data_IF_304976023193
#
_entry.id   IF_304976023193
#
_cell.length_a   1.000
_cell.length_b   1.000
_cell.length_c   1.000
_cell.angle_alpha   90.00
_cell.angle_beta   90.00
_cell.angle_gamma   90.00
#
_symmetry.space_group_name_H-M   'P 1'
#
loop_
_entity.id
_entity.type
_entity.pdbx_description
1 polymer ?
#
# COMPACT_ATOMS: atom_id res chain seq x y z
N UNK A 1 16.15 -14.58 -28.98
CA UNK A 1 16.68 -14.09 -27.81
C UNK A 1 15.48 -13.48 -27.69
N UNK A 2 15.12 -13.78 -25.97
CA UNK A 2 13.87 -12.94 -25.56
C UNK A 2 14.26 -11.66 -25.33
N UNK A 3 13.79 -10.74 -25.68
CA UNK A 3 14.21 -9.28 -25.17
C UNK A 3 14.54 -8.72 -24.00
N UNK A 4 15.64 -8.34 -23.42
CA UNK A 4 15.91 -8.25 -22.18
C UNK A 4 14.64 -6.58 -21.67
N UNK A 5 14.22 -6.38 -22.26
CA UNK A 5 12.87 -5.51 -22.17
C UNK A 5 11.76 -5.54 -22.42
N UNK A 6 11.12 -5.17 -20.65
CA UNK A 6 9.49 -5.57 -20.63
C UNK A 6 8.75 -4.58 -21.53
N UNK A 7 7.92 -5.72 -22.12
CA UNK A 7 6.93 -5.01 -23.08
C UNK A 7 5.93 -3.80 -22.74
N UNK A 8 5.82 -3.64 -21.60
CA UNK A 8 4.91 -2.66 -21.39
C UNK A 8 5.42 -1.07 -21.03
N UNK A 9 3.99 -0.41 -20.86
CA UNK A 9 5.02 1.00 -20.74
C UNK A 9 4.94 1.30 -19.45
N UNK A 10 5.81 1.44 -18.42
CA UNK A 10 5.97 2.05 -16.89
C UNK A 10 5.10 3.10 -16.52
N UNK A 11 4.48 3.01 -15.57
CA UNK A 11 3.25 4.09 -14.69
C UNK A 11 3.62 4.50 -14.04
N UNK A 12 4.85 4.05 -12.91
CA UNK A 12 5.31 4.46 -11.71
C UNK A 12 5.93 3.11 -11.44
N UNK A 13 6.87 4.19 -10.49
CA UNK A 13 8.23 2.93 -9.71
C UNK A 13 8.61 4.02 -7.87
N UNK A 14 8.41 3.28 -7.44
CA UNK A 14 8.12 3.53 -6.01
C UNK A 14 8.25 1.74 -5.11
N UNK A 15 6.65 1.94 -4.06
CA UNK A 15 6.51 1.39 -2.52
C UNK A 15 5.23 1.67 -2.60
N UNK A 16 4.57 -0.02 -2.32
CA UNK A 16 2.73 -0.05 -1.76
C UNK A 16 3.04 -0.98 -0.33
N UNK A 17 3.75 -0.28 0.56
CA UNK A 17 3.14 -1.22 2.15
C UNK A 17 1.62 -0.71 2.40
N UNK A 18 1.26 -2.32 2.48
CA UNK A 18 -0.30 -1.87 2.93
C UNK A 18 -0.39 -2.72 4.68
N UNK A 19 -1.19 -2.57 4.93
CA UNK A 19 -1.90 -2.92 6.27
C UNK A 19 -3.30 -3.40 5.68
N UNK A 20 -3.53 -4.78 6.64
CA UNK A 20 -5.21 -5.04 6.36
C UNK A 20 -5.64 -5.84 7.77
N UNK A 21 -6.53 -5.45 8.84
CA UNK A 21 -6.81 -5.70 9.60
C UNK A 21 -8.35 -6.27 9.72
N UNK A 22 -8.49 -7.59 10.53
CA UNK A 22 -9.89 -8.79 10.20
C UNK A 22 -10.08 -9.17 11.61
N UNK A 23 -10.96 -8.84 12.23
CA UNK A 23 -11.69 -10.08 13.73
C UNK A 23 -11.62 -11.26 13.24
N UNK A 24 -11.52 -11.98 11.77
CA UNK A 24 -12.42 -13.44 11.94
C UNK A 24 -11.52 -13.61 10.63
N UNK A 25 -10.03 -13.14 10.33
CA UNK A 25 -9.14 -14.15 9.60
C UNK A 25 -9.67 -13.53 7.96
N UNK A 26 -10.55 -12.34 7.66
CA UNK A 26 -10.29 -11.62 6.52
C UNK A 26 -11.54 -12.14 6.11
N UNK A 27 -12.32 -12.27 6.59
CA UNK A 27 -13.96 -12.49 5.87
C UNK A 27 -14.60 -11.12 6.30
N UNK A 28 -14.54 -10.35 7.81
CA UNK A 28 -14.89 -8.91 7.47
C UNK A 28 -13.83 -8.34 7.69
N UNK A 29 -13.03 -7.35 6.69
CA UNK A 29 -11.99 -6.37 6.93
C UNK A 29 -12.30 -4.81 7.26
N UNK A 30 -12.17 -4.59 8.64
CA UNK A 30 -12.27 -3.64 9.40
C UNK A 30 -11.44 -2.21 9.22
N UNK A 31 -10.13 -2.48 8.79
CA UNK A 31 -8.84 -1.90 8.31
C UNK A 31 -8.38 -1.99 7.10
N UNK A 32 -8.25 -0.86 6.69
CA UNK A 32 -7.47 -0.97 5.09
C UNK A 32 -6.29 0.17 5.09
N UNK A 33 -5.17 -0.08 5.19
CA UNK A 33 -4.08 1.42 4.85
C UNK A 33 -3.29 0.80 3.86
N UNK A 34 -3.63 1.75 2.70
CA UNK A 34 -2.42 1.66 1.87
C UNK A 34 -1.41 2.96 1.74
N UNK A 35 0.05 2.67 1.97
CA UNK A 35 1.06 3.52 1.74
C UNK A 35 1.88 3.32 0.94
N UNK A 36 2.09 4.69 0.27
CA UNK A 36 2.83 4.41 -0.72
C UNK A 36 4.05 5.83 -0.92
N UNK A 37 5.34 5.31 -0.60
CA UNK A 37 6.49 5.91 -1.62
C UNK A 37 6.74 5.95 -2.93
N UNK A 38 5.94 6.89 -3.99
CA UNK A 38 6.36 6.97 -5.18
C UNK A 38 7.63 7.92 -5.19
N UNK A 39 8.53 6.88 -6.00
CA UNK A 39 9.78 7.65 -6.51
C UNK A 39 9.49 8.36 -7.75
N UNK A 40 8.82 7.76 -8.57
CA UNK A 40 8.35 8.26 -9.93
C UNK A 40 6.85 8.42 -10.31
N UNK A 41 6.20 8.55 -10.85
CA UNK A 41 5.08 8.45 -11.87
C UNK A 41 5.00 9.88 -12.79
N UNK A 42 3.63 10.31 -13.42
CA UNK A 42 3.29 11.48 -14.15
C UNK A 42 3.38 12.68 -13.80
N UNK A 43 2.36 12.64 -12.18
CA UNK A 43 2.65 13.32 -11.46
C UNK A 43 3.55 14.02 -10.13
N UNK A 44 4.77 13.46 -10.61
CA UNK A 44 6.16 13.72 -9.99
C UNK A 44 6.26 12.36 -8.58
N UNK A 45 7.33 12.72 -7.93
CA UNK A 45 6.93 11.78 -6.68
C UNK A 45 6.84 12.63 -5.34
N UNK A 46 6.61 11.16 -4.36
CA UNK A 46 5.96 11.83 -3.32
C UNK A 46 5.53 10.66 -2.77
N UNK A 47 5.03 10.95 -1.33
CA UNK A 47 3.99 10.09 -0.85
C UNK A 47 2.46 10.28 -0.21
N UNK A 48 1.66 9.22 -0.59
CA UNK A 48 0.54 9.03 0.14
C UNK A 48 0.19 7.86 1.11
N UNK A 49 -1.04 8.74 1.73
CA UNK A 49 -1.40 7.21 2.82
C UNK A 49 -3.15 7.41 2.90
N UNK A 50 -3.36 6.42 1.86
CA UNK A 50 -5.21 6.25 1.96
C UNK A 50 -5.33 5.30 3.06
N UNK A 51 -6.57 5.54 4.15
CA UNK A 51 -7.22 4.46 5.01
C UNK A 51 -8.32 4.85 5.22
N UNK A 52 -8.72 3.79 5.30
CA UNK A 52 -10.29 3.21 5.97
C UNK A 52 -9.95 2.31 7.70
N UNK A 53 -10.77 2.87 8.06
CA UNK A 53 -9.93 1.94 9.41
C UNK A 53 -11.03 2.09 10.79
N UNK A 54 -11.40 1.52 11.95
CA UNK A 54 -12.49 1.91 12.73
C UNK A 54 -11.85 3.00 13.71
N UNK A 55 -10.05 3.06 13.38
CA UNK A 55 -9.98 4.13 13.69
C UNK A 55 -10.29 6.02 13.54
N UNK A 56 -10.83 5.48 12.29
CA UNK A 56 -10.84 6.87 11.72
C UNK A 56 -12.49 6.47 11.31
N UNK A 57 -13.70 6.20 12.00
CA UNK A 57 -14.65 5.62 11.81
C UNK A 57 -15.46 4.89 10.86
N UNK A 58 -14.68 4.12 10.08
CA UNK A 58 -15.08 3.70 8.82
C UNK A 58 -15.00 4.95 7.99
N UNK A 59 -14.66 5.64 8.08
CA UNK A 59 -14.62 6.95 6.68
C UNK A 59 -13.11 6.87 6.45
N UNK A 60 -13.18 7.40 5.36
CA UNK A 60 -11.50 7.19 4.18
C UNK A 60 -10.94 8.41 4.26
N UNK A 61 -9.70 8.55 4.34
CA UNK A 61 -9.18 9.81 4.97
C UNK A 61 -7.71 9.66 4.16
N UNK A 62 -7.15 10.95 3.61
CA UNK A 62 -6.48 10.72 2.26
C UNK A 62 -5.24 11.68 3.39
N UNK A 63 -4.06 10.78 3.24
CA UNK A 63 -2.49 12.27 3.77
C UNK A 63 -1.92 11.60 2.26
N UNK A 64 -0.79 12.85 2.35
CA UNK A 64 0.25 13.62 1.30
C UNK A 64 1.40 14.58 1.68
N UNK A 65 2.05 14.57 1.41
CA UNK A 65 2.87 15.49 0.99
C UNK A 65 3.27 16.34 -0.53
N UNK A 66 2.42 15.13 -1.49
CA UNK A 66 2.28 15.83 -3.02
C UNK A 66 0.75 15.22 -3.47
N UNK A 67 -0.28 16.41 -3.03
CA UNK A 67 -1.07 16.18 -3.37
C UNK A 67 -1.49 15.69 -5.23
N UNK A 68 -0.75 15.79 -6.03
CA UNK A 68 -0.77 15.57 -7.44
C UNK A 68 -0.75 13.90 -7.63
N UNK A 69 0.66 13.96 -6.95
CA UNK A 69 0.61 12.17 -6.56
C UNK A 69 -0.64 11.24 -5.83
N UNK A 70 -1.56 12.16 -5.29
CA UNK A 70 -2.21 11.12 -4.19
C UNK A 70 -3.60 10.84 -5.15
N UNK A 71 -4.13 12.10 -5.97
CA UNK A 71 -5.19 11.94 -6.88
C UNK A 71 -4.26 11.27 -8.20
N UNK A 72 -2.98 11.01 -8.49
CA UNK A 72 -3.12 9.95 -9.51
C UNK A 72 -2.93 9.23 -9.27
N UNK A 73 -2.61 8.50 -8.02
CA UNK A 73 -2.90 6.98 -7.37
C UNK A 73 -4.66 6.80 -7.25
N UNK A 74 -5.22 7.47 -7.03
CA UNK A 74 -6.89 7.26 -6.67
C UNK A 74 -7.32 6.78 -8.35
N UNK A 75 -6.82 7.66 -9.20
CA UNK A 75 -7.41 7.15 -10.74
C UNK A 75 -6.74 6.23 -11.70
N UNK A 76 -5.68 6.17 -11.15
CA UNK A 76 -4.88 5.06 -11.48
C UNK A 76 -4.95 3.44 -10.86
N UNK A 77 -4.14 3.59 -9.90
CA UNK A 77 -3.60 2.21 -9.10
C UNK A 77 -5.55 1.91 -8.21
N UNK A 78 -5.44 2.65 -7.36
CA UNK A 78 -6.27 2.57 -6.45
C UNK A 78 -7.66 2.56 -6.24
N UNK A 79 -8.49 2.81 -7.30
CA UNK A 79 -9.38 2.36 -8.14
C UNK A 79 -9.29 1.28 -8.20
N UNK A 80 -8.72 0.47 -8.54
CA UNK A 80 -8.22 -1.25 -9.22
C UNK A 80 -8.15 -1.66 -7.55
N UNK A 81 -7.46 -1.36 -7.12
CA UNK A 81 -7.20 -2.04 -5.48
C UNK A 81 -8.54 -1.91 -4.63
N UNK A 82 -8.40 -1.28 -4.21
CA UNK A 82 -9.87 -0.93 -3.46
C UNK A 82 -10.41 0.58 -4.13
N UNK A 83 -12.15 0.14 -4.16
CA UNK A 83 -13.06 1.10 -4.98
C UNK A 83 -13.26 2.41 -3.97
N UNK A 84 -13.70 2.19 -2.85
CA UNK A 84 -13.76 3.48 -1.55
C UNK A 84 -12.76 3.92 -1.73
N UNK A 85 -11.56 4.11 -1.94
CA UNK A 85 -10.37 4.75 -2.08
C UNK A 85 -10.06 5.98 -3.67
N UNK A 86 -11.06 5.40 -4.97
CA UNK A 86 -11.20 5.92 -5.72
C UNK A 86 -11.46 7.39 -6.08
N UNK A 87 -12.43 7.60 -4.67
CA UNK A 87 -13.22 9.15 -5.14
C UNK A 87 -11.72 10.68 -4.38
N UNK A 88 -12.06 10.94 -5.15
CA UNK A 88 -10.76 12.35 -5.81
C UNK A 88 -11.95 13.28 -5.34
N UNK A 89 -12.82 13.15 -4.54
CA UNK A 89 -13.70 14.82 -3.50
C UNK A 89 -13.24 14.52 -2.29
N UNK A 90 -12.85 13.64 -2.15
CA UNK A 90 -12.16 13.71 -0.17
C UNK A 90 -10.78 14.39 -0.57
N UNK A 91 -11.12 15.06 0.17
CA UNK A 91 -9.55 16.59 1.16
C UNK A 91 -8.34 15.71 1.10
N UNK A 92 -7.38 15.77 0.41
CA UNK A 92 -6.05 15.36 0.81
C UNK A 92 -5.57 16.31 1.73
N UNK A 93 -5.33 15.77 3.10
CA UNK A 93 -4.61 16.63 4.26
C UNK A 93 -2.98 16.51 3.83
N UNK A 94 -2.86 17.68 4.01
CA UNK A 94 -1.20 17.74 3.93
C UNK A 94 -0.18 16.83 4.76
N UNK A 95 0.80 15.93 4.78
CA UNK A 95 0.87 15.46 5.53
C UNK A 95 3.04 15.25 5.93
N UNK A 96 3.34 14.57 6.82
CA UNK A 96 5.12 14.79 6.08
C UNK A 96 5.11 13.38 6.65
N UNK A 97 6.09 12.25 6.07
CA UNK A 97 6.49 10.66 6.20
C UNK A 97 7.74 10.84 6.50
N UNK A 98 8.19 9.66 7.20
CA UNK A 98 9.16 9.06 7.77
C UNK A 98 9.02 7.69 7.94
N UNK A 99 10.52 7.17 7.77
CA UNK A 99 10.54 5.63 7.78
C UNK A 99 11.51 5.37 9.11
N UNK A 100 11.46 4.36 9.79
CA UNK A 100 12.56 3.62 10.28
C UNK A 100 12.54 2.40 10.72
N UNK A 101 13.63 1.44 11.03
CA UNK A 101 14.05 0.11 11.21
C UNK A 101 13.67 -0.62 9.46
N UNK A 102 13.26 -2.15 9.54
CA UNK A 102 13.83 -2.80 8.40
C UNK A 102 12.87 -4.24 8.95
N UNK A 103 12.80 -4.94 7.52
CA UNK A 103 11.99 -5.99 7.64
C UNK A 103 12.69 -6.93 8.61
N UNK A 104 13.63 -7.08 9.09
CA UNK A 104 14.67 -8.41 9.69
C UNK A 104 14.23 -7.94 11.37
N UNK A 105 13.64 -6.78 11.91
CA UNK A 105 13.04 -6.96 13.27
C UNK A 105 11.63 -5.93 13.11
N UNK A 106 11.54 -4.73 12.97
CA UNK A 106 10.37 -4.07 13.06
C UNK A 106 10.16 -2.75 12.00
N UNK A 107 9.76 -2.74 11.10
CA UNK A 107 9.48 -1.65 10.14
C UNK A 107 8.49 -0.61 10.40
N UNK A 108 8.52 0.67 10.42
CA UNK A 108 7.97 1.33 10.73
C UNK A 108 7.48 2.54 9.36
N UNK A 109 6.39 3.04 9.22
CA UNK A 109 5.70 4.44 8.45
C UNK A 109 5.27 5.67 9.27
N UNK A 110 6.13 6.79 9.83
CA UNK A 110 5.21 7.47 10.61
C UNK A 110 4.61 8.49 9.76
N UNK A 111 3.33 9.24 9.81
CA UNK A 111 2.58 9.94 9.18
C UNK A 111 2.20 10.96 9.96
N UNK A 112 2.83 12.60 9.93
CA UNK A 112 2.21 13.58 10.64
C UNK A 112 1.35 14.79 9.79
N UNK A 113 0.38 14.88 9.98
CA UNK A 113 -0.08 16.44 9.87
C UNK A 113 -0.32 17.32 10.94
N UNK A 114 -1.08 18.60 10.66
CA UNK A 114 -1.79 19.25 11.36
C UNK A 114 -2.50 18.92 12.54
N UNK A 115 -3.11 17.83 12.34
CA UNK A 115 -4.16 17.26 13.47
C UNK A 115 -4.47 15.67 13.69
N UNK A 116 -3.35 15.20 12.64
CA UNK A 116 -3.35 13.56 13.48
C UNK A 116 -1.57 13.14 12.98
N UNK A 117 -1.38 11.99 13.65
CA UNK A 117 -0.40 11.41 13.96
C UNK A 117 -1.05 9.66 14.01
N UNK A 118 0.05 9.46 12.92
CA UNK A 118 -0.20 7.52 12.65
C UNK A 118 1.02 7.26 12.62
N UNK A 119 1.16 6.02 13.06
CA UNK A 119 2.13 4.85 12.80
C UNK A 119 1.63 3.77 12.22
N UNK A 120 2.39 3.19 11.66
CA UNK A 120 1.92 1.73 10.53
C UNK A 120 3.34 0.76 10.66
N UNK A 121 3.28 -0.15 11.90
CA UNK A 121 4.17 -1.20 12.01
C UNK A 121 4.29 -2.48 11.84
N UNK A 122 4.67 -2.89 11.12
CA UNK A 122 5.32 -3.92 10.87
C UNK A 122 5.91 -5.17 11.30
N UNK A 123 6.17 -6.29 11.44
CA UNK A 123 6.74 -7.32 12.28
C UNK A 123 6.58 -8.61 12.39
N UNK A 124 8.06 -9.39 12.66
CA UNK A 124 7.60 -10.78 12.47
C UNK A 124 7.48 -11.20 10.71
N UNK A 125 8.13 -10.52 10.23
CA UNK A 125 7.96 -10.45 8.46
C UNK A 125 9.01 -12.04 7.92
N UNK A 126 8.28 -12.85 7.37
CA UNK A 126 8.28 -14.05 6.72
C UNK A 126 9.25 -13.99 5.26
N UNK A 127 9.54 -14.98 4.71
CA UNK A 127 10.68 -15.03 4.16
C UNK A 127 9.81 -14.16 2.52
N UNK A 128 11.07 -13.49 2.15
CA UNK A 128 10.33 -12.59 0.89
C UNK A 128 10.04 -13.43 -0.48
N UNK A 129 9.64 -12.69 -1.25
CA UNK A 129 9.63 -13.06 -2.29
C UNK A 129 9.45 -12.35 -3.72
N UNK A 130 9.71 -12.33 -4.70
CA UNK A 130 9.37 -11.14 -6.08
C UNK A 130 8.10 -11.59 -6.32
N UNK A 131 6.88 -10.41 -6.68
CA UNK A 131 5.78 -10.76 -6.70
C UNK A 131 5.60 -10.60 -8.61
N UNK A 132 5.39 -10.99 -9.37
CA UNK A 132 5.48 -10.50 -10.76
C UNK A 132 3.86 -11.14 -11.38
N UNK A 133 3.02 -10.15 -11.71
CA UNK A 133 2.26 -9.96 -11.94
C UNK A 133 1.65 -8.70 -13.61
N UNK A 134 1.92 -9.88 -14.36
CA UNK A 134 1.70 -9.63 -15.88
C UNK A 134 0.42 -7.93 -15.85
N UNK A 135 -0.12 -7.51 -17.02
CA UNK A 135 -1.39 -6.87 -16.76
C UNK A 135 -2.13 -7.99 -17.60
N UNK A 136 -3.08 -7.92 -16.85
CA UNK A 136 -4.63 -9.11 -17.42
C UNK A 136 -4.44 -10.07 -16.19
N UNK A 137 -3.54 -10.14 -15.45
CA UNK A 137 -3.66 -11.48 -13.76
C UNK A 137 -4.90 -10.64 -13.40
N UNK A 138 -5.88 -11.85 -12.79
CA UNK A 138 -6.91 -11.65 -12.03
C UNK A 138 -7.73 -10.76 -12.75
N UNK A 139 -7.78 -10.52 -14.16
CA UNK A 139 -8.94 -9.44 -14.43
C UNK A 139 -8.21 -7.84 -14.29
N UNK A 140 -7.09 -7.39 -13.79
CA UNK A 140 -6.82 -6.16 -13.54
C UNK A 140 -5.65 -5.86 -14.92
N UNK A 141 -6.34 -4.88 -15.32
CA UNK A 141 -5.40 -4.19 -16.80
C UNK A 141 -4.08 -3.59 -16.71
N UNK A 142 -3.85 -3.52 -15.49
CA UNK A 142 -2.32 -3.32 -15.27
C UNK A 142 -1.62 -4.36 -14.37
N UNK A 143 -0.08 -4.69 -14.45
CA UNK A 143 1.01 -5.19 -14.02
C UNK A 143 1.56 -4.56 -12.75
N UNK A 144 2.24 -5.69 -12.38
CA UNK A 144 3.16 -5.13 -11.43
C UNK A 144 4.25 -6.04 -11.23
N UNK A 145 5.24 -5.94 -10.62
CA UNK A 145 6.60 -6.12 -10.04
C UNK A 145 6.79 -5.94 -9.18
N UNK A 146 7.40 -6.49 -7.91
CA UNK A 146 7.40 -5.86 -6.07
C UNK A 146 8.40 -7.02 -4.99
N UNK A 147 8.90 -6.62 -4.80
CA UNK A 147 9.55 -7.22 -3.64
C UNK A 147 8.93 -7.11 -2.29
N UNK A 148 7.92 -8.59 -2.29
CA UNK A 148 7.43 -8.27 -0.75
C UNK A 148 7.61 -9.14 0.15
N UNK A 149 7.79 -8.41 1.63
CA UNK A 149 7.98 -8.69 2.70
C UNK A 149 6.67 -9.05 3.85
N UNK A 150 6.22 -9.99 3.71
CA UNK A 150 4.31 -10.21 4.09
C UNK A 150 5.00 -10.22 5.78
N UNK A 151 4.44 -9.56 6.35
CA UNK A 151 4.66 -9.66 8.20
C UNK A 151 2.89 -10.44 8.65
N UNK A 152 3.68 -11.15 10.05
CA UNK A 152 2.55 -11.82 10.83
C UNK A 152 1.90 -10.72 11.43
N UNK A 153 2.83 -9.95 12.14
CA UNK A 153 2.54 -9.13 12.77
C UNK A 153 2.32 -7.77 12.59
N UNK A 154 1.23 -6.58 12.12
CA UNK A 154 1.09 -5.36 12.20
C UNK A 154 0.15 -4.65 13.40
N UNK A 155 0.90 -3.45 13.24
CA UNK A 155 0.08 -2.27 14.38
C UNK A 155 -0.38 -0.94 13.60
N UNK A 156 -1.51 -0.75 13.93
CA UNK A 156 -1.63 0.20 13.20
C UNK A 156 -2.18 1.82 14.69
N UNK A 157 -1.31 2.82 14.86
CA UNK A 157 -1.74 3.76 15.69
C UNK A 157 -2.11 4.89 15.13
N UNK A 158 -3.30 5.86 15.68
CA UNK A 158 -3.74 6.93 15.11
C UNK A 158 -4.20 7.49 16.62
N UNK A 159 -3.50 9.00 16.62
CA UNK A 159 -3.95 10.03 18.00
C UNK A 159 -3.64 9.00 19.55
N UNK A 160 -2.20 7.88 19.60
CA UNK A 160 -2.46 7.20 20.37
C UNK A 160 -3.48 5.99 20.87
N UNK A 161 -4.52 5.87 19.74
CA UNK A 161 -5.41 4.81 20.01
C UNK A 161 -4.95 3.93 19.06
N UNK A 162 -4.56 2.67 19.16
CA UNK A 162 -4.66 1.39 18.22
C UNK A 162 -5.70 0.21 17.78
N UNK A 163 -5.74 0.59 16.41
CA UNK A 163 -6.76 -0.38 15.94
C UNK A 163 -6.39 -1.94 17.02
N UNK A 164 -7.81 -2.32 16.97
CA UNK A 164 -7.95 -3.83 17.33
C UNK A 164 -7.58 -5.17 17.41
N UNK A 165 -7.58 -4.86 15.86
CA UNK A 165 -7.79 -6.02 15.07
C UNK A 165 -6.50 -6.97 14.45
N UNK A 166 -6.48 -7.84 14.15
CA UNK A 166 -4.59 -8.51 13.30
C UNK A 166 -4.94 -8.50 12.01
N UNK A 167 -3.99 -8.71 11.36
CA UNK A 167 -3.46 -9.55 10.07
C UNK A 167 -4.02 -10.76 9.73
N UNK A 168 -4.08 -11.14 9.49
CA UNK A 168 -4.51 -12.54 8.75
C UNK A 168 -3.51 -13.31 7.33
N UNK A 169 -3.18 -14.92 7.88
CA UNK A 169 -2.12 -15.24 6.58
C UNK A 169 -3.08 -15.21 5.35
N UNK A 170 -2.20 -15.46 3.73
CA UNK A 170 -2.79 -15.33 2.83
C UNK A 170 -1.83 -16.25 2.19
N UNK A 171 -2.14 -16.46 0.74
CA UNK A 171 -1.29 -17.35 -0.18
C UNK A 171 -0.86 -16.64 -1.38
N UNK A 172 0.36 -16.42 -1.80
CA UNK A 172 0.37 -15.82 -3.18
C UNK A 172 1.48 -17.21 -4.24
N UNK A 173 0.27 -17.72 -4.78
CA UNK A 173 0.56 -19.17 -5.75
C UNK A 173 1.16 -20.20 -3.97
N UNK A 174 2.25 -20.11 -4.35
CA UNK A 174 3.18 -21.27 -3.44
C UNK A 174 3.73 -21.14 -1.95
N UNK A 175 4.12 -19.42 -2.22
CA UNK A 175 4.62 -18.94 -1.08
C UNK A 175 3.42 -18.13 0.02
N UNK A 176 3.63 -18.53 1.66
CA UNK A 176 3.55 -18.26 2.40
C UNK A 176 3.41 -16.31 2.35
N UNK A 177 2.11 -15.62 2.54
CA UNK A 177 1.79 -14.42 2.43
C UNK A 177 1.18 -13.58 4.00
N UNK A 178 0.86 -12.57 3.59
CA UNK A 178 -0.34 -11.91 5.09
C UNK A 178 -0.91 -10.55 4.21
N UNK A 179 -1.93 -10.19 5.04
CA UNK A 179 -2.63 -9.24 4.58
C UNK A 179 -1.93 -7.97 5.03
N UNK A 180 -1.03 -8.04 5.95
CA UNK A 180 0.17 -6.89 5.67
C UNK A 180 1.65 -7.08 5.29
N UNK A 181 1.63 -6.20 4.50
CA UNK A 181 3.09 -6.37 3.69
C UNK A 181 3.78 -5.08 3.64
N UNK A 182 4.81 -5.14 3.77
CA UNK A 182 6.35 -4.21 2.88
C UNK A 182 6.39 -4.42 1.65
N UNK A 183 5.49 -3.84 0.56
CA UNK A 183 6.29 -4.15 -1.16
C UNK A 183 6.67 -3.22 -1.29
N UNK A 184 7.82 -3.19 -1.26
CA UNK A 184 9.03 -2.90 -1.85
C UNK A 184 9.52 -2.58 -3.78
N UNK A 185 10.28 -1.42 -3.96
CA UNK A 185 10.63 -1.73 -5.92
C UNK A 185 9.43 -2.14 -6.32
N UNK A 186 8.45 -1.26 -5.84
CA UNK A 186 6.96 -1.35 -7.20
C UNK A 186 7.59 -0.94 -8.34
N UNK A 187 6.84 -1.58 -9.65
CA UNK A 187 6.99 -0.76 -11.04
C UNK A 187 5.74 -1.21 -11.19
N UNK A 188 4.86 -0.40 -11.46
CA UNK A 188 3.73 -0.19 -12.10
C UNK A 188 3.66 -0.40 -13.62
N UNK A 189 3.21 -0.96 -14.24
CA UNK A 189 3.45 -1.33 -15.77
C UNK A 189 1.83 -1.17 -16.52
N UNK A 190 1.34 -0.83 -17.70
CA UNK A 190 0.19 -0.98 -18.44
C UNK A 190 0.52 -1.35 -19.76
N UNK A 191 0.00 -2.48 -20.37
CA UNK A 191 -0.21 -2.49 -21.88
C UNK A 191 0.65 -1.74 -23.14
N UNK A 192 1.28 -1.64 -23.69
CA UNK A 192 1.68 -0.32 -24.54
C UNK A 192 0.17 -0.03 -25.70
N UNK A 193 0.08 0.98 -25.83
CA UNK A 193 -0.92 0.97 -26.86
C UNK A 193 -0.46 0.53 -28.71
#
# INVERSE_FOLDING_TARGET
>A
MTPPVDPNAVLMTGENSFIRLSPDGGKTQTDRLSHWRVLWCPAGAGHALFVQSELTGGRVRIYADNVAVARWLQRTIETLLFPAFADTALPVVAATFTRAGDPRSTAVESIVSAGDRITMTWYDCIEPFVLTMPPGFNNRPIGVFSTFFPARGAQVEMNGRFASNQPWAEMRGDRQASSACLAWSETWVAPRK
#
